data_IF_896462196540
#
_entry.id   IF_896462196540
#
_cell.length_a   1.000
_cell.length_b   1.000
_cell.length_c   1.000
_cell.angle_alpha   90.00
_cell.angle_beta   90.00
_cell.angle_gamma   90.00
#
_symmetry.space_group_name_H-M   'P 1'
#
loop_
_entity.id
_entity.type
_entity.pdbx_description
1 polymer ?
#
# COMPACT_ATOMS: atom_id res chain seq x y z
N UNK A 1 -19.45 -7.55 52.07
CA UNK A 1 -18.83 -8.41 51.93
C UNK A 1 -19.45 -8.74 50.43
N UNK A 2 -18.21 -8.06 49.13
CA UNK A 2 -18.38 -7.64 47.80
C UNK A 2 -16.84 -8.11 47.34
N UNK A 3 -17.62 -9.48 47.02
CA UNK A 3 -16.38 -10.25 45.99
C UNK A 3 -16.76 -9.95 44.60
N UNK A 4 -15.99 -8.50 44.49
CA UNK A 4 -16.21 -7.73 43.24
C UNK A 4 -15.40 -9.09 42.45
N UNK A 5 -15.45 -9.75 41.98
CA UNK A 5 -14.42 -10.85 40.78
C UNK A 5 -14.48 -9.52 39.45
N UNK A 6 -13.15 -9.12 39.37
CA UNK A 6 -13.01 -8.37 38.58
C UNK A 6 -13.07 -9.54 37.19
N UNK A 7 -13.91 -9.04 36.47
CA UNK A 7 -13.24 -10.24 35.42
C UNK A 7 -12.59 -9.26 34.69
N UNK A 8 -11.54 -10.11 34.47
CA UNK A 8 -11.00 -9.54 33.64
C UNK A 8 -11.33 -9.78 31.93
N UNK A 9 -11.91 -8.18 31.58
CA UNK A 9 -11.86 -8.33 30.54
C UNK A 9 -10.89 -8.89 29.66
N UNK A 10 -10.68 -10.20 28.57
CA UNK A 10 -9.82 -10.50 28.33
C UNK A 10 -9.65 -10.05 26.99
N UNK A 11 -9.17 -8.55 26.88
CA UNK A 11 -9.36 -8.32 25.26
C UNK A 11 -9.40 -8.94 24.29
N UNK A 12 -10.57 -9.10 23.32
CA UNK A 12 -10.72 -10.10 22.41
C UNK A 12 -9.91 -9.15 21.61
N UNK A 13 -8.70 -10.07 20.92
CA UNK A 13 -7.76 -9.67 19.73
C UNK A 13 -8.78 -9.58 19.04
N UNK A 14 -8.92 -8.39 18.49
CA UNK A 14 -9.60 -8.34 16.96
C UNK A 14 -8.75 -8.39 15.96
N UNK A 15 -9.28 -9.64 14.96
CA UNK A 15 -9.01 -10.33 13.54
C UNK A 15 -8.55 -9.54 12.99
N UNK A 16 -7.64 -9.27 12.35
CA UNK A 16 -7.18 -8.81 11.21
C UNK A 16 -8.23 -9.08 10.10
N UNK A 17 -7.96 -7.99 8.80
CA UNK A 17 -8.76 -7.74 8.28
C UNK A 17 -8.27 -8.88 7.01
N UNK A 18 -6.92 -9.66 6.98
CA UNK A 18 -6.56 -10.76 6.10
C UNK A 18 -7.03 -12.06 6.38
N UNK A 19 -7.06 -12.31 7.66
CA UNK A 19 -7.55 -13.11 8.75
C UNK A 19 -8.80 -13.06 8.68
N UNK A 20 -9.86 -12.46 8.55
CA UNK A 20 -11.28 -12.14 8.30
C UNK A 20 -11.21 -12.77 7.00
N UNK A 21 -10.80 -12.64 5.60
CA UNK A 21 -10.89 -13.33 4.61
C UNK A 21 -10.60 -14.79 4.14
N UNK A 22 -9.33 -15.03 5.43
CA UNK A 22 -9.04 -16.57 5.15
C UNK A 22 -10.42 -17.22 6.22
N UNK A 23 -10.32 -16.59 7.14
CA UNK A 23 -11.58 -17.43 8.07
C UNK A 23 -12.35 -18.02 7.00
N UNK A 24 -13.33 -16.90 6.24
CA UNK A 24 -14.23 -16.91 5.58
C UNK A 24 -14.12 -18.05 4.31
N UNK A 25 -12.54 -17.85 3.64
CA UNK A 25 -12.86 -18.60 2.06
C UNK A 25 -11.44 -19.24 2.25
N UNK A 26 -10.68 -19.22 3.09
CA UNK A 26 -9.62 -20.52 2.94
C UNK A 26 -8.05 -19.69 3.36
N UNK A 27 -7.08 -20.30 3.95
CA UNK A 27 -5.82 -19.59 4.21
C UNK A 27 -5.27 -19.61 2.69
N UNK A 28 -4.16 -19.17 2.73
CA UNK A 28 -3.25 -18.43 1.63
C UNK A 28 -2.11 -20.02 1.32
N UNK A 29 -2.30 -20.14 0.44
CA UNK A 29 -1.03 -21.72 0.14
C UNK A 29 0.66 -21.17 -0.21
N UNK A 30 0.68 -19.85 -0.03
CA UNK A 30 1.49 -18.69 -0.18
C UNK A 30 2.08 -18.11 1.18
N UNK A 31 3.40 -17.97 1.39
CA UNK A 31 3.46 -16.93 2.14
C UNK A 31 4.04 -15.53 1.44
N UNK A 32 4.52 -14.21 1.71
CA UNK A 32 4.32 -12.86 1.25
C UNK A 32 5.58 -13.29 0.25
N UNK A 33 6.62 -13.97 0.96
CA UNK A 33 8.16 -14.02 0.16
C UNK A 33 8.29 -14.88 -1.16
N UNK A 34 6.88 -15.56 -1.06
CA UNK A 34 6.75 -16.79 -2.48
C UNK A 34 6.00 -16.21 -3.62
N UNK A 35 5.27 -15.18 -3.49
CA UNK A 35 4.79 -14.23 -4.63
C UNK A 35 5.78 -13.98 -5.55
N UNK A 36 5.11 -13.54 -6.96
CA UNK A 36 5.78 -13.11 -7.72
C UNK A 36 5.93 -11.25 -7.39
N UNK A 37 7.24 -10.20 -8.35
CA UNK A 37 6.88 -9.27 -7.56
C UNK A 37 5.50 -8.86 -8.39
N UNK A 38 5.02 -9.30 -9.63
CA UNK A 38 3.96 -8.65 -10.11
C UNK A 38 2.35 -9.34 -9.29
N UNK A 39 2.49 -9.92 -8.99
CA UNK A 39 1.71 -10.56 -8.18
C UNK A 39 1.55 -9.37 -6.90
N UNK A 40 2.44 -9.38 -6.05
CA UNK A 40 2.36 -8.13 -5.09
C UNK A 40 2.47 -7.16 -5.53
N UNK A 41 2.52 -6.17 -6.73
CA UNK A 41 2.49 -4.88 -7.09
C UNK A 41 0.73 -4.94 -7.82
N UNK A 42 0.26 -6.45 -8.09
CA UNK A 42 -1.21 -6.18 -8.35
C UNK A 42 -2.15 -5.98 -6.96
N UNK A 43 -1.71 -6.59 -5.70
CA UNK A 43 -2.07 -6.18 -4.59
C UNK A 43 -2.00 -4.91 -3.78
N UNK A 44 -0.67 -4.24 -4.14
CA UNK A 44 -0.21 -3.08 -3.78
C UNK A 44 -0.86 -2.21 -4.65
N UNK A 45 -1.32 -1.82 -5.71
CA UNK A 45 -2.05 -1.03 -6.33
C UNK A 45 -3.35 -0.87 -5.70
N UNK A 46 -4.12 -2.21 -5.65
CA UNK A 46 -5.42 -1.73 -4.77
C UNK A 46 -5.28 -1.73 -3.42
N UNK A 47 -3.89 -1.64 -3.05
CA UNK A 47 -4.07 -1.25 -1.44
C UNK A 47 -3.41 0.64 -1.31
N UNK A 48 -2.57 0.35 -2.66
CA UNK A 48 -2.43 2.05 -2.75
C UNK A 48 -3.52 3.15 -3.01
N UNK A 49 -4.66 2.75 -3.97
CA UNK A 49 -5.82 3.22 -4.37
C UNK A 49 -6.67 3.14 -3.39
N UNK A 50 -6.30 2.58 -2.43
CA UNK A 50 -7.60 2.38 -1.11
C UNK A 50 -7.20 3.78 -0.38
N UNK A 51 -5.96 3.72 -0.06
CA UNK A 51 -5.34 4.77 0.82
C UNK A 51 -5.88 6.16 0.55
N UNK A 52 -5.22 6.56 -0.75
CA UNK A 52 -5.15 7.33 -1.61
C UNK A 52 -6.32 8.30 -1.77
N UNK A 53 -7.71 7.22 -2.12
CA UNK A 53 -9.43 7.33 -1.86
C UNK A 53 -9.64 7.92 -0.56
N UNK A 54 -9.18 7.61 0.59
CA UNK A 54 -9.53 7.55 1.68
C UNK A 54 -8.83 9.01 1.89
N UNK A 55 -7.68 9.39 1.84
CA UNK A 55 -7.03 10.24 2.05
C UNK A 55 -8.34 11.94 1.43
N UNK A 56 -8.11 11.35 -0.05
CA UNK A 56 -9.60 12.48 -0.71
C UNK A 56 -11.02 12.66 0.16
N UNK A 57 -11.29 11.23 0.18
CA UNK A 57 -12.29 11.30 1.00
C UNK A 57 -12.63 11.99 2.09
N UNK A 58 -11.38 12.27 2.49
CA UNK A 58 -11.62 12.96 3.98
C UNK A 58 -11.59 14.46 3.53
N UNK A 59 -11.05 15.08 2.73
CA UNK A 59 -11.23 16.55 2.02
C UNK A 59 -12.92 17.04 2.82
N UNK A 60 -13.69 15.95 2.32
CA UNK A 60 -15.56 16.58 1.63
C UNK A 60 -15.73 15.72 1.27
N UNK A 61 -17.29 15.96 1.17
CA UNK A 61 -17.76 15.65 -0.24
C UNK A 61 -18.23 16.49 -1.35
N UNK A 62 -17.04 15.76 -1.93
CA UNK A 62 -16.93 16.50 -3.78
C UNK A 62 -17.74 15.64 -4.51
N UNK A 63 -18.08 16.02 -5.60
CA UNK A 63 -18.42 15.66 -6.76
C UNK A 63 -17.63 14.10 -7.08
N UNK A 64 -17.86 13.14 -7.65
CA UNK A 64 -17.44 11.38 -8.32
C UNK A 64 -16.00 12.31 -9.09
N UNK A 65 -16.51 13.00 -10.01
CA UNK A 65 -15.51 13.48 -11.27
C UNK A 65 -14.52 14.43 -10.42
N UNK A 66 -14.86 14.98 -9.49
CA UNK A 66 -13.65 15.65 -8.58
C UNK A 66 -13.02 14.74 -7.99
N UNK A 67 -13.85 13.80 -7.16
CA UNK A 67 -12.60 12.86 -6.26
C UNK A 67 -11.67 11.68 -7.13
N UNK A 68 -12.04 11.88 -8.71
CA UNK A 68 -11.52 10.99 -9.19
C UNK A 68 -9.89 11.70 -10.12
N UNK A 69 -10.42 12.96 -10.44
CA UNK A 69 -9.19 13.49 -10.59
C UNK A 69 -8.42 14.40 -9.74
N UNK A 70 -8.39 14.30 -8.33
CA UNK A 70 -7.71 14.36 -7.22
C UNK A 70 -6.68 13.29 -6.90
N UNK A 71 -7.27 12.12 -6.85
CA UNK A 71 -6.98 10.72 -7.09
C UNK A 71 -5.96 10.17 -7.90
N UNK A 72 -6.40 10.89 -9.23
CA UNK A 72 -5.74 10.41 -10.26
C UNK A 72 -3.86 11.34 -10.21
N UNK A 73 -4.23 12.42 -9.77
CA UNK A 73 -3.27 13.54 -9.58
C UNK A 73 -2.09 12.96 -8.72
N UNK A 74 -2.67 11.42 -7.80
CA UNK A 74 -1.60 11.04 -6.93
C UNK A 74 -1.07 9.66 -7.18
N UNK A 75 -1.94 8.94 -7.94
CA UNK A 75 -1.99 7.73 -8.32
C UNK A 75 -1.32 7.19 -9.32
N UNK A 76 -0.82 8.29 -10.62
CA UNK A 76 -0.26 7.98 -11.67
C UNK A 76 1.29 7.72 -11.73
N UNK A 77 1.41 7.02 -12.24
CA UNK A 77 2.93 6.62 -12.27
C UNK A 77 4.59 7.74 -12.38
N UNK A 78 3.88 8.89 -12.84
CA UNK A 78 4.94 9.64 -12.73
C UNK A 78 5.09 10.64 -11.12
N UNK A 79 4.29 10.35 -10.64
CA UNK A 79 3.81 10.71 -9.36
C UNK A 79 3.89 10.28 -8.15
N UNK A 80 3.99 8.55 -8.19
CA UNK A 80 4.64 7.68 -7.83
C UNK A 80 5.82 8.11 -7.30
N UNK A 81 6.27 8.09 -8.95
CA UNK A 81 7.93 7.52 -8.95
C UNK A 81 8.84 8.54 -8.50
N UNK A 82 8.22 9.99 -8.13
CA UNK A 82 8.75 10.68 -7.39
C UNK A 82 8.14 10.84 -5.57
N UNK A 83 7.22 10.01 -5.38
CA UNK A 83 7.14 9.54 -4.00
C UNK A 83 8.40 8.65 -3.78
N UNK A 84 8.39 7.70 -4.68
CA UNK A 84 9.49 7.21 -4.11
C UNK A 84 10.54 7.33 -3.89
N UNK A 85 11.30 8.18 -5.00
CA UNK A 85 12.55 8.85 -5.04
C UNK A 85 12.80 9.80 -3.54
N UNK A 86 11.19 10.42 -3.19
CA UNK A 86 11.27 11.26 -1.58
C UNK A 86 11.99 9.64 -0.69
N UNK A 87 11.28 8.97 -0.61
CA UNK A 87 11.56 8.11 0.62
C UNK A 87 12.40 7.14 0.01
N UNK A 88 13.04 6.42 -0.95
CA UNK A 88 13.92 5.74 -1.26
C UNK A 88 14.92 5.46 -0.24
N UNK A 89 15.46 6.52 0.41
CA UNK A 89 16.79 6.78 1.78
C UNK A 89 16.50 5.76 2.47
N UNK A 90 15.20 5.90 2.98
CA UNK A 90 14.41 5.62 3.90
C UNK A 90 13.94 4.38 4.30
N UNK A 91 14.13 3.67 3.06
CA UNK A 91 13.61 2.38 2.80
C UNK A 91 14.88 1.44 3.78
N UNK A 92 14.06 0.07 4.40
CA UNK A 92 15.25 -0.66 5.12
C UNK A 92 15.57 -1.47 4.04
N UNK A 93 16.96 -2.78 3.90
CA UNK A 93 17.25 -3.90 3.09
C UNK A 93 16.54 -4.40 2.57
N UNK A 94 15.27 -4.78 3.24
CA UNK A 94 14.31 -5.47 3.10
C UNK A 94 13.59 -5.09 1.67
N UNK A 95 13.23 -4.09 2.15
CA UNK A 95 12.19 -3.15 1.89
C UNK A 95 12.73 -2.52 0.64
N UNK A 96 14.01 -2.24 0.33
CA UNK A 96 14.80 -2.26 -1.13
C UNK A 96 15.23 -3.02 -1.55
N UNK A 97 15.32 -4.67 -1.23
CA UNK A 97 15.22 -5.38 -2.44
C UNK A 97 13.78 -5.95 -2.85
N UNK A 98 12.80 -5.54 -2.02
CA UNK A 98 11.27 -6.00 -2.62
C UNK A 98 11.61 -5.07 -3.98
N UNK A 99 11.29 -3.85 -3.46
CA UNK A 99 11.26 -2.33 -4.43
C UNK A 99 12.05 -2.56 -5.69
N UNK A 100 13.42 -3.14 -5.91
CA UNK A 100 13.72 -3.35 -6.69
C UNK A 100 13.75 -4.77 -7.58
N UNK A 101 12.98 -5.52 -6.88
CA UNK A 101 12.87 -7.06 -7.59
C UNK A 101 11.26 -6.62 -8.38
N UNK A 102 10.48 -6.00 -7.80
CA UNK A 102 9.37 -5.14 -8.58
C UNK A 102 9.72 -4.45 -9.83
N UNK A 103 10.52 -3.56 -9.70
CA UNK A 103 11.42 -2.24 -10.71
C UNK A 103 11.76 -2.96 -11.52
N UNK A 104 12.77 -4.28 -11.50
CA UNK A 104 13.07 -5.15 -12.56
C UNK A 104 12.39 -5.75 -13.02
N UNK A 105 11.16 -6.14 -12.49
CA UNK A 105 10.06 -7.23 -13.10
C UNK A 105 9.56 -6.57 -14.42
N UNK A 106 9.64 -7.67 -15.66
CA UNK A 106 9.56 -7.45 -16.99
C UNK A 106 7.63 -7.97 -16.94
N UNK A 107 6.65 -6.45 -17.17
CA UNK A 107 5.60 -6.72 -17.74
C UNK A 107 5.33 -6.49 -18.83
N UNK A 108 4.04 -7.33 -19.64
CA UNK A 108 4.03 -6.87 -20.74
C UNK A 108 3.15 -5.97 -21.32
N UNK A 109 2.94 -4.87 -20.53
CA UNK A 109 2.33 -3.71 -21.16
C UNK A 109 3.12 -2.67 -20.24
N UNK A 110 2.66 -1.59 -21.12
CA UNK A 110 3.11 0.07 -20.17
C UNK A 110 2.31 0.72 -20.28
N UNK A 111 2.14 1.65 -19.55
CA UNK A 111 1.11 2.65 -19.25
C UNK A 111 1.20 3.85 -20.63
N UNK A 112 -0.06 3.89 -21.14
CA UNK A 112 0.07 4.93 -22.36
C UNK A 112 0.51 6.08 -22.42
N UNK A 113 1.06 6.85 -21.48
CA UNK A 113 1.49 8.05 -20.83
C UNK A 113 2.49 8.40 -20.04
N UNK A 114 3.08 6.94 -19.33
CA UNK A 114 4.41 7.42 -18.59
C UNK A 114 5.06 7.02 -19.33
N UNK A 115 6.81 7.47 -19.06
CA UNK A 115 8.22 6.86 -19.24
C UNK A 115 7.31 5.42 -18.61
N UNK A 116 8.85 4.44 -19.39
CA UNK A 116 8.91 3.32 -19.29
C UNK A 116 9.62 2.94 -17.66
N UNK A 117 10.55 4.17 -17.63
CA UNK A 117 10.94 4.12 -16.00
C UNK A 117 10.11 4.14 -15.29
N UNK A 118 9.34 5.85 -15.33
CA UNK A 118 8.53 5.82 -14.16
C UNK A 118 7.32 4.80 -13.69
N UNK A 119 7.03 4.07 -14.93
CA UNK A 119 5.88 2.45 -14.85
C UNK A 119 7.04 1.95 -14.14
N UNK A 120 7.95 1.20 -14.52
CA UNK A 120 8.62 0.54 -13.56
C UNK A 120 8.91 0.70 -12.10
N UNK A 121 9.09 1.71 -11.86
CA UNK A 121 9.02 2.48 -10.29
C UNK A 121 7.52 2.50 -9.67
N UNK A 122 6.86 2.76 -10.45
CA UNK A 122 5.87 2.55 -9.86
C UNK A 122 4.95 1.30 -9.58
N UNK A 123 5.62 -0.44 -10.17
CA UNK A 123 5.19 -1.28 -10.09
C UNK A 123 5.93 -1.72 -8.68
N UNK A 124 7.45 -1.08 -9.12
CA UNK A 124 7.99 -1.71 -7.74
C UNK A 124 7.92 -0.69 -6.12
N UNK A 125 7.31 0.02 -5.98
CA UNK A 125 6.52 0.61 -4.97
C UNK A 125 5.05 -0.12 -4.81
N UNK A 126 4.41 -0.26 -5.76
CA UNK A 126 3.33 -1.09 -5.84
C UNK A 126 3.24 -2.38 -5.04
N UNK A 127 4.97 -3.43 -5.86
CA UNK A 127 5.08 -4.76 -5.18
C UNK A 127 5.42 -4.37 -3.29
N UNK A 128 6.40 -3.54 -3.24
CA UNK A 128 6.73 -3.21 -1.57
C UNK A 128 5.49 -3.01 -0.77
N UNK A 129 4.68 -2.17 -1.16
CA UNK A 129 3.53 -1.77 -0.52
C UNK A 129 2.24 -3.12 0.03
N UNK A 130 2.64 -4.31 -1.38
CA UNK A 130 1.48 -5.36 -1.31
C UNK A 130 2.52 -6.08 -0.55
N UNK A 131 3.74 -6.51 -0.31
CA UNK A 131 4.57 -7.07 0.43
C UNK A 131 4.24 -6.99 1.61
N UNK A 132 3.86 -5.27 1.89
CA UNK A 132 4.32 -4.88 3.35
C UNK A 132 2.62 -5.12 4.18
N UNK A 133 1.56 -5.14 3.09
CA UNK A 133 0.16 -5.65 3.22
C UNK A 133 0.28 -6.84 3.76
N UNK A 134 0.66 -8.01 3.32
CA UNK A 134 0.14 -8.97 3.13
C UNK A 134 1.31 -9.73 4.56
N UNK A 135 2.00 -8.78 4.88
CA UNK A 135 3.16 -8.71 6.08
C UNK A 135 1.89 -8.56 7.41
N UNK A 136 0.64 -7.65 7.21
CA UNK A 136 0.36 -6.54 8.49
C UNK A 136 0.84 -5.71 8.67
N UNK A 137 1.83 -5.27 7.59
CA UNK A 137 2.51 -4.27 7.91
C UNK A 137 1.88 -3.14 8.02
N UNK A 138 0.67 -2.87 8.07
CA UNK A 138 -0.03 -1.56 7.44
C UNK A 138 0.41 -0.58 7.83
N UNK A 139 0.72 0.07 8.96
CA UNK A 139 1.61 1.14 9.79
C UNK A 139 2.59 1.17 9.09
N UNK A 140 3.54 0.70 8.55
CA UNK A 140 4.64 0.80 8.03
C UNK A 140 4.21 1.50 6.43
N UNK A 141 3.44 0.65 5.65
CA UNK A 141 2.53 1.35 4.23
C UNK A 141 2.18 2.82 4.51
N UNK A 142 1.24 3.15 5.59
CA UNK A 142 1.20 4.26 5.88
C UNK A 142 2.42 5.48 6.33
N UNK A 143 3.12 5.17 6.95
CA UNK A 143 4.33 5.93 7.12
C UNK A 143 4.76 6.21 5.90
N UNK A 144 5.34 5.01 5.50
CA UNK A 144 5.77 5.60 3.74
C UNK A 144 5.45 6.62 2.51
N UNK A 145 3.86 5.87 2.68
CA UNK A 145 3.08 6.76 1.79
C UNK A 145 2.82 8.64 2.64
N UNK A 146 3.25 8.46 3.93
CA UNK A 146 2.95 9.58 4.65
C UNK A 146 4.09 10.52 4.21
N UNK A 147 5.20 9.89 4.34
CA UNK A 147 6.72 10.58 3.99
C UNK A 147 6.31 11.23 2.52
N UNK A 148 6.67 10.46 1.74
CA UNK A 148 6.38 10.77 0.50
C UNK A 148 5.86 11.49 -0.15
N UNK A 149 4.07 11.97 0.47
CA UNK A 149 3.46 12.80 0.11
C UNK A 149 3.88 13.91 0.93
N UNK A 150 4.23 14.06 1.71
CA UNK A 150 4.89 15.44 2.67
C UNK A 150 5.80 16.09 1.81
N UNK A 151 7.06 15.06 1.62
CA UNK A 151 8.20 15.39 1.05
C UNK A 151 7.95 16.01 -0.47
N UNK A 152 7.19 15.28 -1.08
CA UNK A 152 6.84 16.16 -2.75
C UNK A 152 5.85 16.78 -2.74
N UNK A 153 5.23 16.99 -1.87
CA UNK A 153 3.97 18.43 -2.02
C UNK A 153 2.93 17.72 -2.19
N UNK A 154 2.50 16.53 -2.33
CA UNK A 154 1.65 15.89 -3.75
C UNK A 154 0.03 15.70 -3.08
N UNK A 155 -0.07 16.05 -1.82
CA UNK A 155 -1.08 16.39 -0.95
C UNK A 155 -0.89 17.23 0.11
N UNK A 156 -1.48 17.93 0.21
CA UNK A 156 -1.90 19.05 1.32
C UNK A 156 -3.16 18.89 1.81
#
# INVERSE_FOLDING_TARGET
>A
MNDKESIKKESVKEIGFQEEIYRQFGESRLKPEQYSALGLAYIGDAVYDLIIRTLVLRKGNYSVKAFHKMTSSIVKAEAQARLVEAIEPDLTEEETRIFHHGRNAKSGTSAKNASIIDYRIATGFEALIGYLYLKEQMPRVIELIGMGLERTGQYS
#
